data_IF_530387681130
#
_entry.id   IF_530387681130
#
_cell.length_a   1.000
_cell.length_b   1.000
_cell.length_c   1.000
_cell.angle_alpha   90.00
_cell.angle_beta   90.00
_cell.angle_gamma   90.00
#
_symmetry.space_group_name_H-M   'P 1'
#
loop_
_entity.id
_entity.type
_entity.pdbx_description
1 polymer ?
#
# COMPACT_ATOMS: atom_id res chain seq x y z
N UNK A 1 -9.96 -9.73 -2.19
CA UNK A 1 -9.25 -11.20 -2.81
C UNK A 1 -8.55 -10.48 -3.80
N UNK A 2 -8.96 -11.12 -5.31
CA UNK A 2 -8.10 -10.56 -6.57
C UNK A 2 -8.07 -9.37 -6.90
N UNK A 3 -9.19 -8.44 -6.47
CA UNK A 3 -8.83 -6.70 -6.31
C UNK A 3 -7.96 -6.45 -5.78
N UNK A 4 -7.08 -5.69 -6.54
CA UNK A 4 -5.89 -5.12 -6.36
C UNK A 4 -6.03 -3.85 -5.77
N UNK A 5 -7.04 -2.96 -6.33
CA UNK A 5 -7.61 -1.52 -5.54
C UNK A 5 -8.29 -1.04 -5.63
N UNK A 6 -9.08 0.11 -5.23
CA UNK A 6 -10.43 0.77 -5.93
C UNK A 6 -11.51 -0.07 -6.56
N UNK A 7 -11.60 -1.44 -5.57
CA UNK A 7 -13.25 -1.68 -5.27
C UNK A 7 -14.48 -0.84 -4.80
N UNK A 8 -15.42 -1.03 -5.52
CA UNK A 8 -16.78 -0.40 -5.06
C UNK A 8 -17.44 -1.51 -4.18
N UNK A 9 -17.59 -0.60 -2.77
CA UNK A 9 -18.44 -1.55 -1.78
C UNK A 9 -19.63 -1.69 -2.28
N UNK A 10 -20.05 -2.60 -2.26
CA UNK A 10 -21.84 -3.56 -3.24
C UNK A 10 -22.47 -4.18 -2.09
N UNK A 11 -22.86 -5.10 -2.54
CA UNK A 11 -23.83 -6.43 -1.75
C UNK A 11 -23.12 -7.48 -0.79
N UNK A 12 -21.89 -7.55 -1.60
CA UNK A 12 -21.50 -9.17 -1.11
C UNK A 12 -20.92 -9.00 -0.24
N UNK A 13 -21.39 -9.71 0.47
CA UNK A 13 -20.92 -10.52 2.07
C UNK A 13 -19.52 -10.79 1.88
N UNK A 14 -18.80 -10.44 2.94
CA UNK A 14 -17.80 -10.92 3.91
C UNK A 14 -17.72 -12.46 4.01
N UNK A 15 -16.69 -13.30 3.23
CA UNK A 15 -16.70 -14.67 3.38
C UNK A 15 -15.58 -15.16 4.05
N UNK A 16 -15.95 -15.83 5.27
CA UNK A 16 -14.31 -16.73 5.78
C UNK A 16 -13.58 -17.16 5.24
N UNK A 17 -12.37 -16.88 5.37
CA UNK A 17 -10.80 -16.58 4.70
C UNK A 17 -11.06 -15.61 3.73
N UNK A 18 -11.96 -14.54 3.58
CA UNK A 18 -11.31 -13.93 2.52
C UNK A 18 -10.13 -12.67 2.94
N UNK A 19 -9.58 -11.72 2.05
CA UNK A 19 -9.13 -10.95 2.50
C UNK A 19 -9.31 -9.85 1.92
N UNK A 20 -9.42 -8.47 2.59
CA UNK A 20 -10.26 -6.95 2.06
C UNK A 20 -9.57 -5.95 3.08
N UNK A 21 -9.21 -5.07 1.73
CA UNK A 21 -8.14 -3.80 1.86
C UNK A 21 -9.42 -2.74 1.91
N UNK A 22 -9.13 -1.95 3.18
CA UNK A 22 -9.85 -0.75 3.27
C UNK A 22 -9.63 0.36 3.01
N UNK A 23 -9.99 1.37 2.26
CA UNK A 23 -8.96 2.43 1.69
C UNK A 23 -9.71 3.58 2.15
N UNK A 24 -9.34 4.54 2.69
CA UNK A 24 -9.87 5.71 3.37
C UNK A 24 -9.00 6.94 3.57
N UNK A 25 -9.57 7.93 2.39
CA UNK A 25 -8.81 8.90 2.40
C UNK A 25 -9.87 10.04 3.12
N UNK A 26 -9.63 11.47 3.75
CA UNK A 26 -11.15 12.00 4.45
C UNK A 26 -9.99 13.72 4.08
N UNK A 27 -11.20 14.46 3.74
CA UNK A 27 -10.99 15.32 3.37
C UNK A 27 -11.34 16.80 4.32
N UNK A 28 -10.37 17.26 5.16
CA UNK A 28 -10.31 18.18 6.52
C UNK A 28 -9.80 19.36 6.66
N UNK A 29 -10.08 20.80 7.54
CA UNK A 29 -9.84 21.74 7.12
C UNK A 29 -8.88 21.97 5.86
N UNK A 30 -8.94 21.57 4.57
CA UNK A 30 -8.63 22.20 3.70
C UNK A 30 -7.50 20.96 2.75
N UNK A 31 -7.41 19.89 3.36
CA UNK A 31 -6.49 19.12 3.24
C UNK A 31 -7.06 17.66 3.06
N UNK A 32 -6.40 16.90 2.31
CA UNK A 32 -6.54 15.03 2.14
C UNK A 32 -5.64 14.55 2.71
N UNK A 33 -6.28 13.36 3.90
CA UNK A 33 -5.10 12.53 4.15
C UNK A 33 -5.89 11.21 4.12
N UNK A 34 -4.71 10.19 3.99
CA UNK A 34 -5.04 8.84 2.63
C UNK A 34 -4.25 7.64 3.43
N UNK A 35 -5.30 6.83 3.78
CA UNK A 35 -4.15 5.21 4.58
C UNK A 35 -5.13 4.28 4.14
N UNK A 36 -4.43 3.12 4.17
CA UNK A 36 -5.17 2.20 3.59
C UNK A 36 -4.85 0.68 4.36
N UNK A 37 -5.34 -0.36 5.13
CA UNK A 37 -5.14 -1.99 5.76
C UNK A 37 -5.84 -2.75 4.79
N UNK A 38 -5.04 -4.07 4.58
CA UNK A 38 -5.37 -5.33 4.21
C UNK A 38 -5.93 -6.24 5.85
N UNK A 39 -7.40 -6.85 6.05
CA UNK A 39 -7.41 -7.38 7.01
C UNK A 39 -8.33 -8.83 6.06
N UNK A 40 -7.52 -9.77 7.22
CA UNK A 40 -8.05 -11.01 7.16
C UNK A 40 -9.71 -11.25 7.94
N UNK A 41 -10.57 -12.16 6.79
CA UNK A 41 -11.76 -12.45 7.39
C UNK A 41 -12.09 -13.79 7.99
N UNK A 42 -12.18 -13.59 9.11
CA UNK A 42 -12.42 -14.79 9.99
C UNK A 42 -11.40 -15.22 10.09
N UNK A 43 -11.59 -16.90 10.23
CA UNK A 43 -10.32 -17.82 10.33
C UNK A 43 -9.78 -18.74 9.87
N UNK A 44 -10.46 -18.43 8.25
CA UNK A 44 -10.39 -19.45 7.41
C UNK A 44 -9.09 -19.22 6.55
N UNK A 45 -8.50 -18.03 6.29
CA UNK A 45 -7.29 -17.40 5.79
C UNK A 45 -6.08 -18.38 5.28
N UNK A 46 -6.03 -18.57 4.06
CA UNK A 46 -4.84 -19.61 3.72
C UNK A 46 -3.51 -19.29 4.69
N UNK A 47 -2.18 -19.97 4.95
CA UNK A 47 -1.02 -19.62 5.23
C UNK A 47 -0.22 -18.62 4.45
N UNK A 48 -0.39 -19.05 3.09
CA UNK A 48 0.08 -18.21 1.58
C UNK A 48 -0.80 -16.82 1.35
N UNK A 49 -2.08 -16.18 1.68
CA UNK A 49 -2.63 -15.46 1.95
C UNK A 49 -2.05 -14.91 3.03
N UNK A 50 -2.11 -15.04 4.52
CA UNK A 50 -1.48 -14.40 5.85
C UNK A 50 -0.13 -13.84 5.44
N UNK A 51 0.82 -14.71 4.49
CA UNK A 51 2.13 -14.30 4.45
C UNK A 51 1.92 -13.28 3.27
N UNK A 52 1.42 -13.31 2.47
CA UNK A 52 1.20 -11.85 1.14
C UNK A 52 0.67 -10.66 1.90
N UNK A 53 -0.05 -11.01 3.05
CA UNK A 53 -0.41 -9.64 3.93
C UNK A 53 0.29 -9.15 4.59
N UNK A 54 1.31 -9.96 5.25
CA UNK A 54 2.30 -9.55 5.96
C UNK A 54 3.43 -8.97 5.50
N UNK A 55 3.74 -9.27 3.94
CA UNK A 55 4.91 -9.20 3.73
C UNK A 55 4.55 -7.97 2.88
N UNK A 56 3.15 -7.64 1.95
CA UNK A 56 2.99 -6.35 1.87
C UNK A 56 3.01 -5.36 2.99
N UNK A 57 2.46 -5.17 4.04
CA UNK A 57 3.15 -4.27 5.22
C UNK A 57 4.43 -4.41 5.19
N UNK A 58 5.09 -5.51 5.28
CA UNK A 58 6.94 -5.31 5.30
C UNK A 58 7.59 -4.60 4.29
N UNK A 59 6.82 -5.17 2.86
CA UNK A 59 7.26 -3.86 1.79
C UNK A 59 7.41 -2.04 2.14
N UNK A 60 6.16 -1.83 2.94
CA UNK A 60 5.43 -0.65 3.17
C UNK A 60 6.66 0.29 4.05
N UNK A 61 7.11 -0.76 5.49
CA UNK A 61 7.99 -0.36 6.21
C UNK A 61 9.12 -0.23 5.85
N UNK A 62 9.44 -1.30 4.81
CA UNK A 62 11.39 -0.77 4.36
C UNK A 62 11.09 0.10 3.76
N UNK A 63 9.89 0.51 2.73
CA UNK A 63 9.96 1.79 1.71
C UNK A 63 9.46 2.86 2.91
N UNK A 64 9.55 3.09 3.72
CA UNK A 64 9.34 4.24 4.81
C UNK A 64 10.36 3.86 5.69
N UNK A 65 11.60 2.92 6.14
CA UNK A 65 12.77 3.20 6.30
C UNK A 65 13.92 4.16 6.13
N UNK A 66 13.31 4.72 4.52
CA UNK A 66 14.84 5.05 3.70
C UNK A 66 14.27 6.32 3.33
N UNK A 67 13.10 7.04 3.84
CA UNK A 67 12.48 8.13 3.64
C UNK A 67 13.32 9.17 4.06
N UNK A 68 13.73 10.26 3.46
CA UNK A 68 14.56 11.40 4.50
C UNK A 68 14.94 12.51 3.40
N UNK A 69 15.66 13.48 3.52
CA UNK A 69 15.85 14.49 2.64
C UNK A 69 17.34 14.02 1.92
N UNK A 70 17.21 13.87 0.59
CA UNK A 70 17.93 13.83 -0.18
C UNK A 70 17.74 12.57 -0.90
N UNK A 71 17.10 11.82 -0.32
CA UNK A 71 16.68 10.29 -1.35
C UNK A 71 16.07 10.71 -2.71
N UNK A 72 16.09 9.79 -3.59
CA UNK A 72 15.38 10.00 -4.57
C UNK A 72 14.19 8.78 -4.74
N UNK A 73 12.60 10.01 -4.92
CA UNK A 73 11.28 8.96 -5.48
C UNK A 73 11.48 7.72 -5.63
N UNK A 74 12.38 7.51 -7.01
CA UNK A 74 12.25 6.55 -7.91
C UNK A 74 13.15 5.36 -7.15
N UNK A 75 13.83 5.52 -5.73
CA UNK A 75 14.54 4.59 -4.83
C UNK A 75 13.41 3.22 -3.96
N UNK A 76 12.02 4.16 -3.83
CA UNK A 76 11.06 3.80 -3.19
C UNK A 76 11.19 2.34 -3.75
N UNK A 77 11.02 2.34 -4.66
CA UNK A 77 10.53 0.88 -5.22
C UNK A 77 11.54 -0.47 -5.02
N UNK A 78 12.70 -0.20 -5.22
CA UNK A 78 13.63 -0.62 -4.90
C UNK A 78 13.80 -1.74 -3.71
N UNK A 79 13.16 -1.21 -2.39
CA UNK A 79 13.33 -2.22 -1.15
C UNK A 79 11.89 -2.93 -1.39
N UNK A 80 10.76 -2.25 -2.06
CA UNK A 80 9.81 -2.89 -2.32
C UNK A 80 10.11 -4.40 -3.30
N UNK A 81 10.32 -3.77 -3.83
CA UNK A 81 10.38 -5.16 -5.31
C UNK A 81 11.08 -6.58 -4.84
N UNK A 82 12.59 -5.86 -3.99
CA UNK A 82 13.32 -7.05 -3.59
C UNK A 82 12.56 -7.76 -2.69
N UNK A 83 12.22 -7.08 -1.52
CA UNK A 83 11.27 -8.12 -0.48
C UNK A 83 10.14 -8.76 -0.89
N UNK A 84 9.02 -7.80 -2.15
CA UNK A 84 7.98 -8.75 -2.39
C UNK A 84 8.55 -10.01 -3.25
N UNK A 85 9.82 -10.15 -4.29
CA UNK A 85 10.06 -10.70 -4.81
C UNK A 85 11.01 -11.98 -4.05
N UNK A 86 11.74 -11.41 -2.74
CA UNK A 86 12.37 -12.90 -2.08
C UNK A 86 11.37 -13.57 -1.43
N UNK A 87 10.35 -13.36 -1.72
CA UNK A 87 9.09 -13.53 -0.67
C UNK A 87 7.53 -14.67 -1.89
N UNK A 88 8.70 -14.58 -3.32
CA UNK A 88 7.99 -15.28 -4.03
C UNK A 88 6.17 -14.55 -4.51
N UNK A 89 6.57 -12.98 -4.38
CA UNK A 89 5.39 -12.43 -4.70
C UNK A 89 5.64 -11.06 -5.83
N UNK A 90 4.63 -10.85 -6.48
CA UNK A 90 4.82 -9.35 -7.63
C UNK A 90 4.39 -8.08 -7.19
N UNK A 91 5.11 -7.46 -7.87
CA UNK A 91 4.77 -5.65 -7.59
C UNK A 91 3.87 -5.51 -8.81
N UNK A 92 2.57 -5.03 -8.59
CA UNK A 92 1.80 -3.63 -9.54
C UNK A 92 2.94 -2.78 -10.03
N UNK A 93 2.18 -2.58 -11.22
CA UNK A 93 3.16 -1.24 -12.18
C UNK A 93 1.96 -0.39 -12.35
N UNK A 94 0.88 -0.52 -12.32
CA UNK A 94 0.02 0.42 -13.17
C UNK A 94 -0.48 1.97 -11.96
N UNK A 95 -0.26 1.14 -10.66
CA UNK A 95 -0.59 2.26 -9.93
C UNK A 95 0.44 3.01 -9.06
N UNK A 96 0.34 3.90 -7.79
CA UNK A 96 1.58 4.30 -7.83
C UNK A 96 1.01 5.49 -6.66
N UNK A 97 1.82 5.57 -5.63
CA UNK A 97 1.86 6.16 -4.38
C UNK A 97 1.99 8.08 -4.81
N UNK A 98 1.55 8.98 -4.25
CA UNK A 98 1.37 10.36 -5.07
C UNK A 98 1.77 11.46 -3.75
N UNK A 99 1.97 12.84 -4.22
CA UNK A 99 1.76 13.32 -3.76
C UNK A 99 0.31 13.74 -2.80
N UNK A 100 0.54 14.36 -1.91
CA UNK A 100 -0.71 14.43 -0.98
C UNK A 100 -1.11 15.95 -0.16
N UNK A 101 -2.06 16.39 0.16
CA UNK A 101 -2.53 17.71 0.94
C UNK A 101 -3.46 18.52 0.16
N UNK A 102 -3.14 19.57 0.24
CA UNK A 102 -4.39 20.55 -0.24
C UNK A 102 -5.11 19.87 -1.50
N UNK A 103 -3.95 19.32 -2.68
CA UNK A 103 -4.49 18.64 -3.75
C UNK A 103 -4.73 16.65 -3.20
N UNK A 104 -5.49 16.17 -3.71
CA UNK A 104 -6.02 14.72 -3.42
C UNK A 104 -4.66 14.03 -3.77
N UNK A 105 -4.39 14.12 -5.16
CA UNK A 105 -3.28 13.35 -6.28
C UNK A 105 -2.58 14.30 -6.45
N UNK A 106 -1.34 15.15 -6.28
CA UNK A 106 -0.23 15.46 -7.09
C UNK A 106 0.82 14.49 -7.27
N UNK A 107 1.94 15.85 -7.51
CA UNK A 107 3.28 15.25 -7.95
C UNK A 107 3.90 14.91 -6.09
N UNK A 108 4.69 14.02 -6.08
CA UNK A 108 5.34 13.26 -6.93
C UNK A 108 4.48 12.26 -7.11
N UNK A 109 4.71 11.29 -8.51
CA UNK A 109 4.51 10.01 -8.39
C UNK A 109 5.12 8.95 -7.99
N UNK A 110 4.74 8.27 -7.47
CA UNK A 110 5.75 6.93 -6.40
C UNK A 110 5.67 5.79 -6.60
N UNK A 111 6.50 5.02 -8.15
CA UNK A 111 5.99 3.80 -8.32
C UNK A 111 6.97 3.01 -7.28
N UNK A 112 6.12 1.79 -6.73
CA UNK A 112 6.17 0.84 -6.17
C UNK A 112 7.21 -0.36 -6.56
N UNK A 113 7.83 -0.25 -8.04
CA UNK A 113 8.70 -1.37 -8.53
C UNK A 113 10.09 -0.50 -8.95
N UNK A 114 10.97 -1.19 -8.82
CA UNK A 114 12.44 -1.34 -8.74
C UNK A 114 12.68 -0.33 -10.14
N UNK A 115 14.13 0.25 -10.48
CA UNK A 115 14.16 0.99 -11.79
C UNK A 115 13.39 1.42 -12.78
N UNK A 116 12.03 2.06 -11.73
CA UNK A 116 11.35 3.20 -12.52
C UNK A 116 12.29 4.79 -13.04
N UNK A 117 11.16 5.44 -13.54
CA UNK A 117 11.83 6.14 -13.63
C UNK A 117 11.61 7.90 -13.50
N UNK A 118 10.83 7.82 -11.95
CA UNK A 118 10.10 9.29 -11.64
C UNK A 118 11.94 10.18 -10.95
N UNK A 119 11.13 10.91 -11.41
CA UNK A 119 11.69 12.24 -11.29
C UNK A 119 12.03 12.59 -9.45
N UNK A 120 13.06 13.88 -9.10
CA UNK A 120 12.55 14.14 -7.72
C UNK A 120 13.48 13.77 -6.87
N UNK A 121 14.01 14.62 -5.82
CA UNK A 121 14.42 14.15 -4.26
C UNK A 121 13.52 14.70 -3.30
N UNK A 122 13.27 14.23 -2.37
CA UNK A 122 12.30 14.29 -1.24
C UNK A 122 13.43 15.74 -0.68
N UNK A 123 12.82 16.56 -0.26
CA UNK A 123 12.89 17.24 0.97
C UNK A 123 11.96 17.67 2.03
N UNK A 124 12.51 18.32 3.40
CA UNK A 124 11.66 18.44 4.28
C UNK A 124 10.16 19.00 3.79
N UNK A 125 8.78 19.08 4.75
CA UNK A 125 7.79 19.46 4.26
C UNK A 125 7.04 18.92 3.43
N UNK A 126 8.02 17.65 2.18
CA UNK A 126 7.22 17.23 1.35
C UNK A 126 6.25 16.14 2.06
N UNK A 127 4.91 16.20 1.51
CA UNK A 127 4.23 15.24 2.09
C UNK A 127 3.51 14.29 0.83
N UNK A 128 3.71 13.30 0.80
CA UNK A 128 3.04 11.80 -0.24
C UNK A 128 2.90 10.44 0.66
N UNK A 129 2.03 9.81 -0.43
CA UNK A 129 1.71 8.15 -0.07
C UNK A 129 3.17 7.30 0.24
N UNK A 130 2.90 6.24 0.55
CA UNK A 130 3.70 4.53 -0.14
C UNK A 130 2.51 4.16 0.14
N UNK A 131 2.05 3.47 -0.90
CA UNK A 131 0.63 2.08 -0.97
C UNK A 131 1.25 1.20 -1.84
N UNK A 132 1.83 -0.09 -1.48
CA UNK A 132 2.42 -1.04 -2.55
C UNK A 132 1.10 -2.03 -2.39
N UNK A 133 0.99 -2.02 -3.79
CA UNK A 133 0.18 -2.77 -3.74
C UNK A 133 0.72 -4.36 -4.16
N UNK A 134 0.85 -5.56 -3.97
CA UNK A 134 1.68 -6.85 -3.96
C UNK A 134 0.67 -7.90 -4.23
N UNK A 135 1.01 -8.77 -5.11
CA UNK A 135 0.20 -9.90 -6.09
C UNK A 135 0.67 -10.91 -5.84
N UNK A 136 -0.04 -12.36 -5.36
CA UNK A 136 0.46 -13.68 -5.11
C UNK A 136 1.23 -14.15 -6.79
N UNK A 137 0.55 -13.72 -7.64
CA UNK A 137 0.71 -13.93 -9.17
C UNK A 137 1.48 -12.87 -10.14
N UNK A 138 0.72 -13.01 -11.38
CA UNK A 138 1.65 -11.68 -12.16
C UNK A 138 1.27 -10.37 -11.63
N UNK A 139 2.02 -9.32 -12.04
CA UNK A 139 2.10 -8.15 -11.77
C UNK A 139 1.11 -7.32 -12.16
N UNK A 140 0.53 -8.07 -13.41
CA UNK A 140 -0.50 -7.45 -14.39
C UNK A 140 -1.89 -7.49 -13.89
N UNK A 141 -2.68 -6.15 -14.15
CA UNK A 141 -3.62 -5.68 -13.80
C UNK A 141 -5.14 -5.98 -14.85
N UNK A 142 -5.93 -5.91 -15.02
CA UNK A 142 -7.40 -5.03 -16.00
C UNK A 142 -8.21 -4.74 -14.73
N UNK A 143 -8.82 -3.98 -15.75
CA UNK A 143 -10.04 -2.75 -15.04
C UNK A 143 -11.43 -3.69 -15.32
N UNK A 144 -12.51 -3.59 -14.80
CA UNK A 144 -13.27 -3.87 -14.67
C UNK A 144 -14.40 -3.33 -15.37
N UNK A 145 -15.37 -3.34 -16.46
CA UNK A 145 -16.35 -2.57 -16.88
C UNK A 145 -17.08 -1.32 -16.44
N UNK A 146 -16.74 -0.97 -15.32
CA UNK A 146 -16.92 -0.30 -14.06
C UNK A 146 -15.70 0.96 -13.85
N UNK A 147 -15.08 0.82 -14.88
CA UNK A 147 -13.76 2.06 -14.18
C UNK A 147 -13.07 2.10 -13.84
N UNK A 148 -13.58 1.18 -12.33
CA UNK A 148 -12.54 1.22 -11.12
C UNK A 148 -12.03 0.33 -10.66
N UNK A 149 -12.55 -0.84 -11.02
CA UNK A 149 -12.67 -1.92 -10.08
C UNK A 149 -10.89 -2.42 -10.72
N UNK A 150 -9.70 -2.05 -9.88
CA UNK A 150 -8.66 -2.84 -10.79
C UNK A 150 -8.62 -4.45 -9.93
N UNK A 151 -8.12 -5.63 -11.01
CA UNK A 151 -7.64 -6.87 -10.48
C UNK A 151 -6.82 -8.05 -11.00
N UNK A 152 -6.47 -8.44 -10.75
CA UNK A 152 -5.09 -9.46 -11.16
C UNK A 152 -5.66 -10.21 -12.27
N UNK A 153 -4.80 -10.14 -13.25
CA UNK A 153 -5.29 -10.93 -14.53
C UNK A 153 -5.06 -12.30 -14.64
N UNK A 154 -4.42 -12.67 -13.76
CA UNK A 154 -4.78 -14.43 -13.17
C UNK A 154 -5.58 -14.53 -12.47
N UNK A 155 -6.24 -13.50 -11.88
CA UNK A 155 -7.12 -14.06 -10.61
C UNK A 155 -6.75 -14.57 -9.17
N UNK A 156 -5.45 -14.14 -8.93
CA UNK A 156 -4.85 -14.53 -7.58
C UNK A 156 -5.18 -13.32 -6.88
N UNK A 157 -4.33 -13.33 -5.55
CA UNK A 157 -4.83 -12.54 -4.47
C UNK A 157 -4.03 -11.18 -4.43
N UNK A 158 -4.41 -10.04 -4.17
CA UNK A 158 -3.93 -8.68 -3.95
C UNK A 158 -4.17 -8.41 -2.06
N UNK A 159 -2.72 -7.88 -2.02
CA UNK A 159 -3.10 -7.33 -0.64
C UNK A 159 -2.45 -5.70 -0.93
N UNK A 160 -2.66 -4.88 -0.21
CA UNK A 160 -2.24 -3.44 0.14
C UNK A 160 -2.45 -2.72 1.35
N UNK A 161 -1.10 -1.67 1.81
CA UNK A 161 -0.93 -1.20 2.39
C UNK A 161 -0.42 0.49 2.10
N UNK A 162 -1.02 1.57 2.87
CA UNK A 162 -0.37 2.84 2.90
C UNK A 162 -0.64 3.47 3.74
N UNK A 163 0.15 4.28 4.01
CA UNK A 163 0.33 5.65 4.92
C UNK A 163 0.52 7.05 3.81
N UNK A 164 0.57 7.68 4.76
CA UNK A 164 0.47 9.38 4.28
C UNK A 164 1.69 9.47 5.43
N UNK A 165 2.71 10.33 4.43
CA UNK A 165 4.15 10.49 5.16
C UNK A 165 4.10 11.95 4.96
N UNK A 166 5.37 12.59 5.92
CA UNK A 166 5.41 14.24 5.84
C UNK A 166 7.20 13.95 6.28
N UNK A 167 7.60 14.28 4.83
CA UNK A 167 9.35 14.01 5.24
C UNK A 167 9.56 15.35 6.47
N UNK A 168 10.58 14.50 7.31
CA UNK A 168 11.45 15.82 8.45
C UNK A 168 12.75 16.72 7.92
N UNK A 169 13.53 16.47 8.80
CA UNK A 169 15.06 17.44 8.72
C UNK A 169 15.81 16.02 8.50
N UNK A 170 15.37 15.14 9.14
CA UNK A 170 16.18 13.92 9.00
C UNK A 170 15.43 12.26 9.28
N UNK A 171 14.50 12.58 8.66
CA UNK A 171 13.74 11.18 8.44
C UNK A 171 12.60 11.39 8.19
N UNK A 172 11.19 10.63 8.22
CA UNK A 172 9.72 10.97 8.04
C UNK A 172 9.14 11.09 9.58
N UNK A 173 7.94 11.41 9.24
CA UNK A 173 6.98 11.34 10.41
C UNK A 173 5.84 10.08 9.58
N UNK A 174 5.10 9.60 10.02
CA UNK A 174 4.10 8.75 9.44
C UNK A 174 2.89 9.19 10.21
N UNK A 175 2.17 10.51 9.58
CA UNK A 175 1.10 10.92 9.88
C UNK A 175 0.02 10.11 9.90
N UNK A 176 -0.38 8.94 9.54
CA UNK A 176 -1.50 7.58 9.77
C UNK A 176 -0.73 6.67 9.98
N UNK A 177 -0.07 7.02 11.05
CA UNK A 177 0.47 6.02 11.98
C UNK A 177 -0.78 5.27 12.65
N UNK A 178 -0.59 3.87 12.82
CA UNK A 178 -1.36 3.05 13.81
C UNK A 178 -0.79 3.59 15.50
N UNK A 179 -2.10 3.63 16.59
CA UNK A 179 -2.34 4.00 17.83
C UNK A 179 -2.67 3.26 18.87
N UNK A 180 -2.60 3.22 20.09
CA UNK A 180 -2.53 2.09 21.11
C UNK A 180 -3.82 1.75 21.01
N UNK A 181 -5.26 2.53 20.21
CA UNK A 181 -6.42 1.66 20.47
C UNK A 181 -6.58 0.94 18.70
N UNK A 182 -6.03 1.15 18.11
CA UNK A 182 -5.73 0.56 16.64
C UNK A 182 -6.11 -0.94 16.52
N UNK A 183 -6.98 -1.46 16.28
CA UNK A 183 -7.13 -2.89 16.36
C UNK A 183 -6.08 -3.77 15.75
N UNK A 184 -5.25 -4.40 16.73
CA UNK A 184 -4.25 -5.53 16.28
C UNK A 184 -3.62 -6.48 15.09
N UNK A 185 -2.72 -5.98 14.34
CA UNK A 185 -2.50 -6.62 13.34
C UNK A 185 -2.38 -8.36 13.51
N UNK A 186 -2.58 -9.12 12.72
CA UNK A 186 -2.67 -10.81 13.39
C UNK A 186 -1.56 -11.07 13.67
N UNK A 187 -0.67 -10.79 12.97
CA UNK A 187 0.82 -10.95 13.57
C UNK A 187 1.54 -10.72 14.89
N UNK A 188 0.67 -9.52 15.34
CA UNK A 188 1.01 -9.09 16.63
C UNK A 188 0.39 -9.72 17.68
N UNK A 189 -0.79 -10.26 17.36
CA UNK A 189 -1.67 -11.04 18.58
C UNK A 189 -0.41 -12.42 18.66
N UNK A 190 -0.12 -13.09 18.01
CA UNK A 190 0.63 -14.49 17.75
C UNK A 190 2.16 -13.88 18.62
N UNK A 191 2.33 -13.09 18.93
CA UNK A 191 3.85 -12.58 19.52
C UNK A 191 3.67 -12.26 21.29
N UNK A 192 2.63 -12.25 21.90
CA UNK A 192 2.40 -13.13 23.13
C UNK A 192 2.00 -14.18 23.88
#
# INVERSE_FOLDING_TARGET
>A
NEVVCHGIPDRRELENGDTVNLDVTVYYNGFHGDLNETHCVGNAVSEKTKKLVKVTHECLERAIAIVRPGTKFRDIGTPITRHAKANGFSVVKDYCGHGIGDLFHCAPTIPHYERNKTRGVMQAGMTFTIEPMINEGSHHCVTWPDGWTAVTKDGKRSAQFEHTLLVTDNGCEVLTARTPTSTPLWWEQESE
#
